data_IF_164594552050
#
_entry.id   IF_164594552050
#
_cell.length_a   1.000
_cell.length_b   1.000
_cell.length_c   1.000
_cell.angle_alpha   90.00
_cell.angle_beta   90.00
_cell.angle_gamma   90.00
#
_symmetry.space_group_name_H-M   'P 1'
#
loop_
_entity.id
_entity.type
_entity.pdbx_description
1 polymer ?
#
# COMPACT_ATOMS: atom_id res chain seq x y z
N UNK A 1 3.50 10.27 -18.58
CA UNK A 1 3.11 10.94 -17.82
C UNK A 1 2.87 10.90 -16.21
N UNK A 2 2.70 11.26 -15.39
CA UNK A 2 2.63 10.86 -13.80
C UNK A 2 2.00 9.84 -13.37
N UNK A 3 2.46 9.05 -12.47
CA UNK A 3 1.46 7.94 -12.17
C UNK A 3 -0.34 7.69 -11.48
N UNK A 4 -0.43 8.76 -10.90
CA UNK A 4 -1.83 9.25 -10.65
C UNK A 4 -2.38 9.10 -12.09
N UNK A 5 -2.04 9.95 -12.75
CA UNK A 5 -2.31 9.93 -14.19
C UNK A 5 -2.78 9.06 -15.07
N UNK A 6 -1.56 8.40 -15.32
CA UNK A 6 -1.35 6.43 -15.79
C UNK A 6 -2.67 5.79 -15.07
N UNK A 7 -2.85 5.33 -13.90
CA UNK A 7 -4.11 4.75 -13.20
C UNK A 7 -4.98 5.01 -13.53
N UNK A 8 -5.67 6.37 -13.72
CA UNK A 8 -6.83 6.62 -13.99
C UNK A 8 -6.95 6.90 -15.36
N UNK A 9 -6.06 6.90 -16.12
CA UNK A 9 -6.01 6.73 -17.72
C UNK A 9 -6.48 5.18 -17.97
N UNK A 10 -6.07 4.50 -17.44
CA UNK A 10 -6.15 2.64 -17.54
C UNK A 10 -7.17 2.57 -16.64
N UNK A 11 -7.84 3.00 -15.65
CA UNK A 11 -8.66 2.78 -14.86
C UNK A 11 -10.38 3.08 -15.76
N UNK A 12 -10.06 4.34 -16.77
CA UNK A 12 -11.25 4.75 -17.55
C UNK A 12 -11.34 4.06 -18.77
N UNK A 13 -10.14 3.06 -19.11
CA UNK A 13 -10.23 1.95 -20.64
C UNK A 13 -9.30 2.63 -21.96
N UNK A 14 -8.96 3.81 -21.39
CA UNK A 14 -7.78 4.83 -22.23
C UNK A 14 -6.66 4.26 -22.24
N UNK A 15 -5.73 4.68 -23.11
CA UNK A 15 -4.39 4.35 -23.11
C UNK A 15 -3.07 5.06 -22.83
N UNK A 16 -2.56 4.46 -21.52
CA UNK A 16 -1.41 5.20 -20.86
C UNK A 16 0.06 4.86 -21.60
N UNK A 17 0.62 5.86 -21.34
CA UNK A 17 1.86 6.12 -21.70
C UNK A 17 2.97 4.65 -21.47
N UNK A 18 2.18 3.81 -20.50
CA UNK A 18 3.07 2.56 -20.03
C UNK A 18 2.07 2.00 -19.15
N UNK A 19 2.18 0.37 -19.07
CA UNK A 19 1.35 -0.11 -17.92
C UNK A 19 1.43 0.42 -16.69
N UNK A 20 0.38 0.65 -15.74
CA UNK A 20 0.77 1.04 -14.99
C UNK A 20 1.13 -0.29 -13.64
N UNK A 21 1.90 0.26 -12.53
CA UNK A 21 2.25 -1.08 -11.91
C UNK A 21 2.15 -0.44 -10.54
N UNK A 22 0.64 -1.54 -9.89
CA UNK A 22 0.60 -0.76 -8.32
C UNK A 22 1.15 -2.22 -7.71
N UNK A 23 1.45 -1.91 -6.27
CA UNK A 23 2.52 -2.72 -5.36
C UNK A 23 1.07 -3.06 -4.54
N UNK A 24 1.19 -4.58 -4.18
CA UNK A 24 -0.06 -5.18 -3.57
C UNK A 24 0.08 -5.65 -2.05
N UNK A 25 0.78 -5.26 -1.00
CA UNK A 25 1.01 -5.30 0.19
C UNK A 25 1.94 -5.81 0.10
N UNK A 26 3.36 -4.88 0.65
CA UNK A 26 5.09 -5.57 0.86
C UNK A 26 5.25 -5.32 2.44
N UNK A 27 5.61 -6.09 3.09
CA UNK A 27 5.79 -5.93 4.32
C UNK A 27 7.09 -5.30 4.75
N UNK A 28 7.15 -4.97 6.17
CA UNK A 28 8.26 -4.03 6.71
C UNK A 28 9.66 -4.65 5.94
N UNK A 29 9.41 -6.04 6.28
CA UNK A 29 10.85 -6.69 6.43
C UNK A 29 11.38 -6.64 4.89
N UNK A 30 10.48 -6.79 3.82
CA UNK A 30 10.68 -6.98 2.55
C UNK A 30 11.65 -5.64 1.70
N UNK A 31 10.79 -4.54 2.78
CA UNK A 31 10.98 -3.04 2.41
C UNK A 31 12.60 -2.97 2.87
N UNK A 32 13.13 -3.49 4.27
CA UNK A 32 14.11 -3.52 5.05
C UNK A 32 14.88 -4.15 4.32
N UNK A 33 15.08 -5.52 3.67
CA UNK A 33 15.89 -6.42 3.14
C UNK A 33 16.36 -5.78 1.53
N UNK A 34 15.65 -4.65 1.26
CA UNK A 34 15.78 -4.11 0.03
C UNK A 34 16.61 -2.49 0.14
N UNK A 35 16.69 -2.23 1.25
CA UNK A 35 17.32 -1.02 1.73
C UNK A 35 16.67 0.22 1.91
N UNK A 36 15.45 0.22 1.54
CA UNK A 36 14.45 1.05 1.66
C UNK A 36 13.74 1.36 3.36
N UNK A 37 13.94 2.79 3.69
CA UNK A 37 13.99 3.49 4.74
C UNK A 37 12.19 3.38 5.44
N UNK A 38 11.63 3.12 4.38
CA UNK A 38 10.10 3.31 4.16
C UNK A 38 8.90 2.87 2.85
N UNK A 39 7.74 2.45 2.83
CA UNK A 39 6.89 1.93 1.69
C UNK A 39 6.93 3.62 0.70
N UNK A 40 6.81 4.93 1.16
CA UNK A 40 7.01 5.24 0.35
C UNK A 40 8.59 5.21 -0.33
N UNK A 41 9.29 5.53 0.35
CA UNK A 41 10.91 5.34 -0.21
C UNK A 41 10.99 4.22 -1.46
N UNK A 42 10.22 3.13 -1.03
CA UNK A 42 10.11 1.68 -1.83
C UNK A 42 9.34 2.17 -3.35
N UNK A 43 8.33 2.77 -2.93
CA UNK A 43 7.71 3.53 -4.31
C UNK A 43 8.25 3.95 -5.07
N UNK A 44 8.76 5.11 -4.23
CA UNK A 44 9.69 6.18 -5.36
C UNK A 44 10.86 5.34 -6.17
N UNK A 45 11.44 4.49 -5.35
CA UNK A 45 12.75 4.13 -5.81
C UNK A 45 12.60 2.72 -6.97
N UNK A 46 11.41 2.18 -6.81
CA UNK A 46 10.84 1.21 -7.68
C UNK A 46 10.21 2.16 -8.98
N UNK A 47 9.87 3.42 -9.09
CA UNK A 47 9.12 3.82 -9.61
C UNK A 47 7.67 3.37 -10.08
N UNK A 48 7.33 3.32 -8.72
CA UNK A 48 5.71 2.73 -8.97
C UNK A 48 4.71 3.38 -9.32
N UNK A 49 3.68 3.36 -9.44
CA UNK A 49 2.42 4.21 -9.98
C UNK A 49 1.48 4.08 -8.53
N UNK A 50 1.61 3.46 -7.98
CA UNK A 50 1.01 3.69 -6.40
C UNK A 50 0.85 1.87 -6.19
N UNK A 51 0.85 2.15 -4.59
CA UNK A 51 0.89 1.43 -3.54
C UNK A 51 -0.55 1.07 -2.59
N UNK A 52 -0.93 0.10 -2.17
CA UNK A 52 -1.84 0.06 -1.27
C UNK A 52 -2.03 0.95 0.36
N UNK A 53 -2.79 1.91 0.26
CA UNK A 53 -3.06 2.22 1.78
C UNK A 53 -3.96 1.42 2.21
N UNK A 54 -3.72 1.13 3.63
CA UNK A 54 -4.40 0.20 4.99
C UNK A 54 -5.80 0.86 5.02
N UNK A 55 -6.12 0.54 5.03
CA UNK A 55 -8.07 1.18 5.56
C UNK A 55 -7.78 1.70 6.80
N UNK A 56 -8.59 3.06 6.96
CA UNK A 56 -9.32 3.35 8.53
C UNK A 56 -9.69 2.87 9.36
N UNK A 57 -8.92 1.89 10.24
CA UNK A 57 -9.71 0.83 10.89
C UNK A 57 -9.76 1.40 12.47
N UNK A 58 -10.71 1.63 13.24
CA UNK A 58 -11.14 1.21 14.26
C UNK A 58 -10.29 -0.18 15.51
N UNK A 59 -9.30 0.78 16.01
CA UNK A 59 -9.14 -0.57 17.53
C UNK A 59 -9.12 -0.03 18.82
N UNK A 60 -9.65 -1.40 19.00
CA UNK A 60 -10.37 -1.36 20.38
C UNK A 60 -9.14 -2.10 21.29
N UNK A 61 -8.32 -1.93 22.39
CA UNK A 61 -7.04 -2.96 22.68
C UNK A 61 -8.35 -3.91 24.08
N UNK A 62 -8.25 -5.24 23.48
CA UNK A 62 -9.32 -6.14 24.45
C UNK A 62 -7.95 -6.72 25.64
N UNK A 63 -6.73 -7.24 25.42
CA UNK A 63 -5.96 -7.31 26.59
C UNK A 63 -4.40 -6.66 26.15
N UNK A 64 -3.58 -7.40 26.63
CA UNK A 64 -2.05 -7.27 26.72
C UNK A 64 -1.68 -7.70 24.77
N UNK A 65 -1.75 -6.47 24.24
CA UNK A 65 -1.36 -6.53 23.38
C UNK A 65 -2.37 -7.09 21.92
N UNK A 66 -3.45 -7.38 22.60
CA UNK A 66 -4.22 -7.96 21.59
C UNK A 66 -5.56 -6.74 21.08
N UNK A 67 -5.80 -6.35 20.32
CA UNK A 67 -6.27 -5.46 19.44
C UNK A 67 -7.88 -5.76 18.73
N UNK A 68 -9.39 -5.58 18.78
CA UNK A 68 -10.29 -6.12 18.49
C UNK A 68 -10.60 -4.92 17.42
N UNK A 69 -10.74 -4.86 16.01
CA UNK A 69 -11.07 -4.12 15.38
C UNK A 69 -12.78 -3.92 15.41
N UNK A 70 -13.06 -2.78 14.75
CA UNK A 70 -14.70 -2.33 13.91
C UNK A 70 -15.75 -3.79 14.18
N UNK A 71 -14.64 -4.64 12.78
CA UNK A 71 -15.55 -5.93 12.15
C UNK A 71 -15.78 -7.46 13.37
N UNK A 72 -15.08 -7.18 14.39
CA UNK A 72 -14.50 -7.70 15.43
C UNK A 72 -13.47 -8.66 15.16
N UNK A 73 -12.26 -8.59 14.59
CA UNK A 73 -11.27 -9.59 14.24
C UNK A 73 -10.38 -8.82 15.34
N UNK A 74 -9.69 -10.35 15.69
CA UNK A 74 -8.33 -9.97 16.81
C UNK A 74 -7.72 -9.91 16.15
N UNK A 75 -6.63 -9.22 16.59
CA UNK A 75 -5.19 -8.97 15.99
C UNK A 75 -4.30 -9.46 17.36
N UNK A 76 -3.09 -9.85 16.74
CA UNK A 76 -1.93 -10.41 17.94
C UNK A 76 -0.79 -10.15 17.37
#
# INVERSE_FOLDING_TARGET
MKGKDRMLTALRRGVPDVVPVWELIINEPVISALGYRSYADLVEGLDLDGCTAGESVRFTEVGSGEYRCEWGIIWR
#
